data_IF_120101701514
#
_entry.id   IF_120101701514
#
_cell.length_a   1.000
_cell.length_b   1.000
_cell.length_c   1.000
_cell.angle_alpha   90.00
_cell.angle_beta   90.00
_cell.angle_gamma   90.00
#
_symmetry.space_group_name_H-M   'P 1'
#
loop_
_entity.id
_entity.type
_entity.pdbx_description
1 polymer ?
#
# COMPACT_ATOMS: atom_id res chain seq x y z
N UNK A 1 64.30 -2.89 -23.75
CA UNK A 1 64.06 -1.20 -24.12
C UNK A 1 63.17 -0.53 -23.14
N UNK A 2 62.68 -0.71 -22.03
CA UNK A 2 63.37 0.38 -20.97
C UNK A 2 63.18 1.63 -21.48
N UNK A 3 62.16 2.37 -21.05
CA UNK A 3 62.21 3.98 -20.84
C UNK A 3 60.99 4.00 -19.68
N UNK A 4 61.70 4.65 -18.51
CA UNK A 4 60.92 4.36 -17.18
C UNK A 4 60.73 6.41 -17.31
N UNK A 5 60.37 7.29 -16.16
CA UNK A 5 60.20 8.07 -15.46
C UNK A 5 58.95 8.94 -15.55
N UNK A 6 58.10 9.41 -14.26
CA UNK A 6 58.38 9.72 -12.87
C UNK A 6 58.55 11.52 -12.80
N UNK A 7 57.71 12.11 -12.38
CA UNK A 7 57.72 13.57 -11.83
C UNK A 7 56.47 13.83 -11.18
N UNK A 8 56.76 14.65 -10.34
CA UNK A 8 57.14 15.02 -9.17
C UNK A 8 56.12 15.48 -7.92
N UNK A 9 56.63 14.97 -6.65
CA UNK A 9 55.90 14.92 -5.48
C UNK A 9 56.34 16.38 -4.82
N UNK A 10 55.24 17.52 -4.17
CA UNK A 10 55.67 18.27 -3.90
C UNK A 10 54.82 18.27 -1.98
N UNK A 11 55.36 18.02 -1.37
CA UNK A 11 55.20 18.12 0.20
C UNK A 11 55.53 19.88 0.66
N UNK A 12 55.04 20.54 1.45
CA UNK A 12 55.29 21.62 2.27
C UNK A 12 54.41 21.51 3.37
N UNK A 13 55.09 21.60 4.63
CA UNK A 13 54.46 21.49 6.02
C UNK A 13 54.51 22.37 6.83
N UNK A 14 53.53 22.66 7.62
CA UNK A 14 53.29 23.65 9.27
C UNK A 14 53.45 24.87 9.48
N UNK A 15 52.43 24.96 10.19
CA UNK A 15 52.52 25.90 12.00
C UNK A 15 51.13 26.33 12.26
N UNK A 16 50.65 25.78 13.47
CA UNK A 16 50.61 26.28 14.63
C UNK A 16 50.24 27.17 15.26
N UNK A 17 49.19 27.83 15.72
CA UNK A 17 48.86 28.50 17.15
C UNK A 17 47.78 29.12 17.87
N UNK A 18 47.27 28.88 18.61
CA UNK A 18 46.40 29.50 19.39
C UNK A 18 45.80 30.93 19.41
N UNK A 19 44.43 31.54 19.91
CA UNK A 19 44.04 32.18 20.97
C UNK A 19 42.64 32.98 20.79
N UNK A 20 41.90 33.30 21.34
CA UNK A 20 40.75 34.46 21.73
C UNK A 20 39.32 34.37 22.27
N UNK A 21 39.51 34.14 23.11
CA UNK A 21 37.70 34.38 23.52
C UNK A 21 36.53 35.72 23.20
N UNK A 22 35.98 35.59 23.15
CA UNK A 22 34.47 36.50 23.74
C UNK A 22 33.29 35.15 24.55
N UNK A 23 32.81 35.45 25.36
CA UNK A 23 32.17 36.29 26.26
C UNK A 23 30.61 36.36 25.73
N UNK A 24 29.83 36.90 26.12
CA UNK A 24 29.17 36.66 27.90
C UNK A 24 27.78 36.19 27.70
N UNK A 25 27.27 35.53 28.52
CA UNK A 25 26.24 35.94 29.96
C UNK A 25 24.92 35.89 29.69
N UNK A 26 24.23 35.05 30.68
CA UNK A 26 22.27 35.68 31.03
C UNK A 26 22.23 34.39 31.20
N UNK A 27 22.28 34.87 33.17
CA UNK A 27 21.57 33.40 34.36
C UNK A 27 20.21 34.22 34.64
N UNK A 28 19.43 32.90 35.46
CA UNK A 28 18.11 32.64 35.86
C UNK A 28 17.37 33.93 35.94
N UNK A 29 16.17 33.32 36.51
CA UNK A 29 15.57 31.93 37.72
C UNK A 29 14.22 31.62 37.02
N UNK A 30 14.13 30.38 37.93
CA UNK A 30 12.50 29.75 38.56
C UNK A 30 10.79 30.26 38.28
N UNK A 31 10.23 29.20 38.39
CA UNK A 31 8.79 28.85 38.62
C UNK A 31 8.31 27.84 38.99
N UNK A 32 7.88 27.57 40.34
CA UNK A 32 6.98 26.27 40.59
C UNK A 32 5.52 27.25 40.71
N UNK A 33 4.48 26.52 39.65
CA UNK A 33 3.21 26.70 40.25
C UNK A 33 2.21 25.04 40.30
N UNK A 34 1.81 24.72 41.57
CA UNK A 34 1.29 23.26 41.80
C UNK A 34 -0.36 23.61 41.42
N UNK A 35 -0.49 22.43 40.69
CA UNK A 35 -1.89 22.30 41.05
C UNK A 35 -3.33 22.52 40.58
N UNK A 36 -4.16 21.80 40.14
CA UNK A 36 -5.55 21.76 40.37
C UNK A 36 -6.04 20.81 38.84
N UNK A 37 -6.80 19.85 39.17
CA UNK A 37 -7.83 18.83 37.87
C UNK A 37 -8.90 19.75 37.60
N UNK A 38 -9.26 18.99 36.27
CA UNK A 38 -10.42 19.29 35.84
C UNK A 38 -11.04 18.30 34.85
N UNK A 39 -11.60 17.87 34.19
CA UNK A 39 -11.83 16.80 33.15
C UNK A 39 -11.73 16.68 32.20
N UNK A 40 -10.68 16.27 31.35
CA UNK A 40 -10.56 16.51 29.91
C UNK A 40 -11.35 15.43 29.47
N UNK A 41 -12.22 16.18 28.59
CA UNK A 41 -13.45 16.20 27.26
C UNK A 41 -12.55 15.53 26.89
N UNK A 42 -12.29 14.43 25.83
CA UNK A 42 -11.79 14.11 24.24
C UNK A 42 -12.27 15.14 23.37
N UNK A 43 -11.74 16.41 22.96
CA UNK A 43 -11.88 16.99 21.82
C UNK A 43 -10.99 16.70 20.89
N UNK A 44 -11.18 15.54 19.94
CA UNK A 44 -10.33 15.20 19.12
C UNK A 44 -10.66 15.55 17.95
N UNK A 45 -9.72 17.26 17.45
CA UNK A 45 -9.86 18.03 16.46
C UNK A 45 -8.81 18.20 16.06
N UNK A 46 -7.58 17.32 15.51
CA UNK A 46 -6.66 17.98 14.44
C UNK A 46 -6.83 16.80 13.78
N UNK A 47 -6.74 16.68 12.54
CA UNK A 47 -6.98 16.24 11.56
C UNK A 47 -5.57 15.39 10.67
N UNK A 48 -4.27 15.59 11.34
CA UNK A 48 -2.90 15.70 10.73
C UNK A 48 -2.08 14.61 11.62
N UNK A 49 -2.42 13.29 11.23
CA UNK A 49 -1.42 12.35 11.70
C UNK A 49 0.02 12.66 10.77
N UNK A 50 1.07 12.91 12.45
CA UNK A 50 2.34 13.18 12.12
C UNK A 50 2.93 12.02 12.33
N UNK A 51 4.04 11.38 10.57
CA UNK A 51 4.82 10.66 10.85
C UNK A 51 6.56 11.09 10.62
N UNK A 52 7.37 10.40 11.42
CA UNK A 52 8.46 10.65 11.16
C UNK A 52 9.18 11.02 9.62
N UNK A 53 9.63 12.15 9.37
CA UNK A 53 10.36 12.26 7.98
C UNK A 53 11.36 11.62 8.05
N UNK A 54 11.14 10.63 6.67
CA UNK A 54 12.19 9.88 6.05
C UNK A 54 12.00 8.84 6.07
N UNK A 55 11.08 7.86 6.20
CA UNK A 55 10.74 6.26 6.64
C UNK A 55 9.91 5.64 5.93
N UNK A 56 9.63 6.17 4.76
CA UNK A 56 8.82 5.46 3.51
C UNK A 56 8.91 5.71 2.24
N UNK A 57 9.40 4.37 1.33
CA UNK A 57 9.23 4.45 0.39
C UNK A 57 8.44 3.90 -0.74
N UNK A 58 7.45 4.46 -1.69
CA UNK A 58 6.48 3.32 -2.17
C UNK A 58 7.27 1.97 -2.45
N UNK A 59 6.69 0.93 -2.58
CA UNK A 59 6.85 -0.76 -2.36
C UNK A 59 4.97 -1.18 -3.55
N UNK A 60 6.44 -1.23 -4.62
CA UNK A 60 5.43 -2.59 -5.35
C UNK A 60 4.99 -3.70 -4.93
N UNK A 61 3.44 -3.68 -5.12
CA UNK A 61 2.72 -4.40 -4.00
C UNK A 61 1.38 -4.88 -5.26
N UNK A 62 0.80 -5.96 -5.19
CA UNK A 62 -0.18 -6.66 -5.52
C UNK A 62 -1.15 -5.94 -5.47
N UNK A 63 -1.76 -5.59 -6.59
CA UNK A 63 -2.94 -4.51 -6.70
C UNK A 63 -4.23 -5.35 -5.34
N UNK A 64 -5.37 -4.50 -4.90
CA UNK A 64 -5.89 -5.66 -4.19
C UNK A 64 -7.00 -6.82 -4.87
N UNK A 65 -7.71 -6.48 -5.74
CA UNK A 65 -8.58 -7.01 -6.60
C UNK A 65 -8.28 -6.86 -7.95
N UNK A 66 -8.66 -8.29 -8.84
CA UNK A 66 -8.67 -7.68 -9.75
C UNK A 66 -10.00 -7.80 -10.54
N UNK A 67 -10.40 -7.14 -11.24
CA UNK A 67 -12.28 -7.04 -11.59
C UNK A 67 -12.32 -7.43 -13.13
N UNK A 68 -11.08 -7.54 -13.86
CA UNK A 68 -11.13 -7.55 -15.17
C UNK A 68 -10.48 -7.86 -16.05
N UNK A 69 -10.69 -8.80 -16.92
CA UNK A 69 -9.35 -9.10 -17.83
C UNK A 69 -10.17 -9.06 -19.56
N UNK A 70 -9.41 -8.15 -20.70
CA UNK A 70 -10.28 -8.20 -21.48
C UNK A 70 -8.87 -8.49 -22.69
N UNK A 71 -9.13 -9.41 -23.59
CA UNK A 71 -7.73 -10.00 -24.22
C UNK A 71 -8.86 -9.59 -25.74
N UNK A 72 -8.08 -8.70 -26.11
CA UNK A 72 -8.03 -8.05 -27.82
C UNK A 72 -6.59 -8.71 -28.69
N UNK A 73 -7.07 -9.37 -29.70
CA UNK A 73 -6.38 -9.69 -31.17
C UNK A 73 -6.25 -8.64 -32.34
N UNK A 74 -4.84 -7.79 -32.63
CA UNK A 74 -4.79 -7.05 -33.60
C UNK A 74 -5.16 -7.60 -34.90
N UNK A 75 -5.85 -6.50 -35.52
CA UNK A 75 -6.17 -6.69 -37.05
C UNK A 75 -4.82 -7.40 -37.85
N UNK A 76 -3.89 -6.36 -38.12
CA UNK A 76 -2.88 -6.21 -38.70
C UNK A 76 -1.54 -7.63 -38.50
N UNK A 77 -1.09 -7.93 -39.55
CA UNK A 77 0.24 -9.17 -39.58
C UNK A 77 1.33 -8.56 -39.09
N UNK A 78 2.01 -8.72 -37.97
CA UNK A 78 1.89 -10.13 -37.12
C UNK A 78 0.98 -9.80 -36.27
N UNK A 79 -0.01 -10.71 -35.79
CA UNK A 79 -1.39 -11.00 -34.91
C UNK A 79 -0.68 -11.33 -33.17
N UNK A 80 -1.49 -9.94 -33.07
CA UNK A 80 -0.54 -9.41 -31.40
C UNK A 80 -1.69 -9.40 -30.61
N UNK A 81 -1.57 -10.11 -29.14
CA UNK A 81 -2.61 -10.26 -28.32
C UNK A 81 -2.30 -9.13 -27.20
N UNK A 82 -3.44 -7.99 -26.61
CA UNK A 82 -3.08 -7.04 -26.42
C UNK A 82 -4.19 -7.61 -25.05
N UNK A 83 -3.78 -7.78 -23.88
CA UNK A 83 -4.24 -8.30 -22.55
C UNK A 83 -4.43 -6.62 -21.79
N UNK A 84 -5.52 -6.28 -21.39
CA UNK A 84 -6.14 -5.60 -20.99
C UNK A 84 -6.62 -5.67 -19.45
N UNK A 85 -6.20 -5.22 -18.16
CA UNK A 85 -6.30 -5.89 -16.86
C UNK A 85 -7.04 -4.81 -16.18
N UNK A 86 -8.25 -4.71 -15.51
CA UNK A 86 -9.06 -3.86 -14.57
C UNK A 86 -8.77 -4.30 -13.26
N UNK A 87 -8.97 -3.47 -12.32
CA UNK A 87 -8.40 -4.02 -10.60
C UNK A 87 -9.00 -2.98 -10.09
N UNK A 88 -9.00 -3.07 -8.33
CA UNK A 88 -9.47 -1.75 -7.23
C UNK A 88 -8.25 -2.23 -6.66
N UNK A 89 -7.61 -0.92 -6.09
CA UNK A 89 -6.57 -0.99 -4.90
C UNK A 89 -7.48 -0.31 -3.75
N UNK A 90 -6.94 -0.22 -2.65
CA UNK A 90 -6.78 -0.01 -1.27
C UNK A 90 -7.46 1.02 -0.98
N UNK A 91 -7.03 2.58 -1.46
CA UNK A 91 -7.18 3.80 -1.51
C UNK A 91 -6.31 4.74 -2.55
N UNK A 92 -6.53 5.81 -2.07
CA UNK A 92 -6.47 6.84 -3.15
C UNK A 92 -5.01 6.41 -2.79
N UNK A 93 -3.62 7.06 -3.70
CA UNK A 93 -1.94 7.30 -3.99
C UNK A 93 -1.35 6.04 -4.78
N UNK A 94 -2.16 4.93 -4.55
CA UNK A 94 -1.69 3.88 -5.47
C UNK A 94 -1.03 4.46 -6.94
N UNK A 95 0.14 4.14 -7.73
CA UNK A 95 1.21 4.42 -9.02
C UNK A 95 1.45 3.13 -9.60
N UNK A 96 1.54 3.43 -10.88
CA UNK A 96 2.46 2.63 -11.59
C UNK A 96 1.30 1.43 -11.75
N UNK A 97 0.65 1.27 -12.41
CA UNK A 97 0.01 -0.26 -12.42
C UNK A 97 0.29 -1.16 -13.73
N UNK A 98 0.97 -2.40 -13.10
CA UNK A 98 1.47 -3.38 -14.20
C UNK A 98 1.28 -4.40 -14.42
N UNK A 99 1.21 -5.06 -15.32
CA UNK A 99 1.54 -6.62 -15.12
C UNK A 99 2.67 -6.96 -15.50
N UNK A 100 3.13 -7.74 -14.48
CA UNK A 100 4.33 -8.78 -14.66
C UNK A 100 4.34 -10.49 -14.62
N UNK A 101 5.00 -10.89 -15.42
CA UNK A 101 4.92 -12.53 -15.21
C UNK A 101 5.40 -12.87 -14.01
N UNK A 102 3.92 -14.00 -13.46
CA UNK A 102 4.54 -14.74 -12.54
C UNK A 102 5.57 -15.75 -11.75
N UNK A 103 6.30 -15.87 -13.63
CA UNK A 103 6.69 -17.10 -13.40
C UNK A 103 7.43 -17.22 -14.71
N UNK A 104 8.62 -17.27 -14.84
CA UNK A 104 9.25 -17.22 -16.31
C UNK A 104 9.82 -18.89 -16.77
N UNK A 105 9.17 -18.71 -17.73
CA UNK A 105 9.13 -20.70 -18.56
C UNK A 105 7.94 -20.84 -18.65
N UNK A 106 7.86 -22.21 -19.41
CA UNK A 106 6.20 -22.46 -19.88
C UNK A 106 5.90 -23.27 -19.25
N UNK A 107 4.64 -22.31 -18.65
CA UNK A 107 3.44 -23.13 -17.85
C UNK A 107 3.49 -24.39 -17.98
N UNK A 108 2.72 -25.39 -17.04
CA UNK A 108 2.31 -26.79 -16.83
C UNK A 108 1.04 -26.58 -17.49
N UNK A 109 0.49 -25.73 -17.51
CA UNK A 109 -1.15 -25.37 -18.18
C UNK A 109 -1.57 -25.14 -19.12
N UNK A 110 -0.43 -24.41 -20.65
CA UNK A 110 -0.28 -23.70 -21.39
C UNK A 110 -0.86 -22.23 -21.22
N UNK A 111 -1.23 -22.08 -19.71
CA UNK A 111 -1.81 -20.53 -19.25
C UNK A 111 -0.80 -19.41 -19.00
N UNK A 112 -0.87 -18.58 -19.52
CA UNK A 112 0.71 -17.21 -19.04
C UNK A 112 -0.62 -16.72 -17.30
N UNK A 113 0.76 -16.84 -16.56
CA UNK A 113 0.14 -16.33 -15.38
C UNK A 113 0.92 -14.77 -15.17
N UNK A 114 0.07 -14.13 -15.00
CA UNK A 114 0.54 -12.45 -14.54
C UNK A 114 0.23 -12.21 -13.34
N UNK A 115 0.98 -11.61 -12.60
CA UNK A 115 0.93 -10.84 -10.96
C UNK A 115 0.41 -9.33 -11.72
N UNK A 116 -0.63 -9.05 -10.89
CA UNK A 116 -1.22 -7.55 -11.07
C UNK A 116 -0.51 -6.72 -10.33
N UNK A 117 0.44 -5.23 -10.19
CA UNK A 117 1.17 -5.12 -9.31
C UNK A 117 1.11 -3.43 -9.48
N UNK A 118 1.45 -2.40 -8.48
CA UNK A 118 1.20 -1.13 -8.19
C UNK A 118 2.35 -0.71 -7.14
N UNK A 119 3.20 0.54 -7.80
CA UNK A 119 3.68 1.14 -6.11
C UNK A 119 2.32 1.70 -5.70
N UNK A 120 2.74 1.53 -4.21
CA UNK A 120 2.11 1.50 -3.10
C UNK A 120 2.12 3.03 -2.75
N UNK A 121 0.96 3.44 -2.12
CA UNK A 121 1.12 4.95 -1.09
C UNK A 121 2.20 5.06 -0.37
N UNK A 122 2.79 5.91 -0.10
CA UNK A 122 3.59 5.89 0.76
C UNK A 122 3.83 6.12 2.89
N UNK A 123 2.37 6.59 2.98
CA UNK A 123 2.03 6.59 4.30
C UNK A 123 0.66 6.28 4.26
N UNK A 124 0.10 6.01 5.45
CA UNK A 124 -1.56 5.54 5.76
C UNK A 124 -2.88 6.44 5.00
N UNK A 125 -3.51 5.83 4.53
CA UNK A 125 -4.53 6.35 3.78
C UNK A 125 -5.78 6.47 4.63
N UNK A 126 -6.83 7.24 4.78
CA UNK A 126 -8.26 7.09 4.82
C UNK A 126 -8.43 6.45 4.27
N UNK A 127 -9.68 5.72 4.96
CA UNK A 127 -10.54 4.68 3.89
C UNK A 127 -11.88 4.81 3.09
N UNK A 128 -11.37 5.89 2.38
CA UNK A 128 -12.19 6.65 1.30
C UNK A 128 -13.02 6.15 0.29
N UNK A 129 -12.75 4.59 0.11
CA UNK A 129 -13.35 3.36 -1.12
C UNK A 129 -12.30 3.17 -1.92
N UNK A 130 -12.69 2.01 -2.23
CA UNK A 130 -11.52 1.58 -3.06
C UNK A 130 -11.23 2.11 -4.99
N UNK A 131 -10.24 2.40 -5.13
CA UNK A 131 -9.86 2.89 -6.22
C UNK A 131 -9.64 2.07 -7.80
N UNK A 132 -10.28 2.59 -8.77
CA UNK A 132 -10.18 1.47 -9.88
C UNK A 132 -8.90 2.11 -10.41
N UNK A 133 -7.73 0.74 -11.11
CA UNK A 133 -7.01 0.69 -12.00
C UNK A 133 -6.81 -0.07 -13.22
N UNK A 134 -6.01 0.58 -14.02
CA UNK A 134 -5.78 -0.82 -15.11
C UNK A 134 -4.66 -0.98 -15.72
N UNK A 135 -4.39 -1.91 -16.46
CA UNK A 135 -2.88 -1.92 -17.08
C UNK A 135 -2.70 -2.98 -18.14
N UNK A 136 -1.85 -2.72 -18.86
CA UNK A 136 -1.88 -3.40 -20.28
C UNK A 136 -0.60 -4.83 -20.18
N UNK A 137 -0.48 -5.71 -20.80
CA UNK A 137 0.57 -6.40 -21.43
C UNK A 137 -0.08 -6.83 -22.82
N UNK A 138 1.05 -6.87 -23.45
CA UNK A 138 1.41 -7.08 -24.92
C UNK A 138 2.45 -8.33 -25.17
N UNK A 139 1.38 -9.55 -25.83
CA UNK A 139 1.74 -10.52 -26.55
C UNK A 139 2.22 -10.59 -27.57
N UNK A 140 3.78 -11.05 -27.77
CA UNK A 140 4.57 -11.43 -29.11
C UNK A 140 3.25 -12.23 -30.39
N UNK A 141 3.64 -12.42 -31.19
CA UNK A 141 2.94 -12.78 -32.29
C UNK A 141 3.30 -14.35 -32.07
N UNK A 142 2.51 -15.97 -32.52
CA UNK A 142 2.74 -16.87 -32.14
C UNK A 142 3.18 -17.03 -30.71
N UNK A 143 2.76 -16.57 -29.59
CA UNK A 143 2.88 -17.47 -27.83
C UNK A 143 2.19 -18.40 -28.19
N UNK A 144 2.94 -19.45 -26.90
CA UNK A 144 2.48 -20.75 -26.48
C UNK A 144 0.93 -20.96 -26.03
N UNK A 145 0.66 -19.63 -25.65
CA UNK A 145 -0.27 -19.35 -24.34
C UNK A 145 -1.88 -19.88 -25.15
N UNK A 146 -2.65 -20.53 -24.39
CA UNK A 146 -4.28 -20.54 -24.66
C UNK A 146 -5.00 -19.70 -24.02
N UNK A 147 -4.64 -18.92 -22.76
CA UNK A 147 -5.79 -18.56 -21.92
C UNK A 147 -4.63 -17.51 -20.43
N UNK A 148 -5.07 -16.74 -20.50
CA UNK A 148 -4.30 -15.97 -19.22
C UNK A 148 -4.73 -16.02 -17.66
N UNK A 149 -4.13 -16.09 -16.88
CA UNK A 149 -4.58 -15.67 -15.23
C UNK A 149 -4.01 -14.62 -14.74
N UNK A 150 -4.87 -13.71 -14.12
CA UNK A 150 -4.00 -12.78 -13.34
C UNK A 150 -4.54 -12.74 -11.92
N UNK A 151 -3.24 -12.41 -11.10
CA UNK A 151 -3.51 -12.73 -9.60
C UNK A 151 -3.19 -11.38 -9.00
N UNK A 152 -4.35 -11.00 -8.06
CA UNK A 152 -4.25 -9.79 -6.96
C UNK A 152 -4.07 -10.20 -5.75
N UNK A 153 -3.62 -9.61 -4.84
CA UNK A 153 -3.62 -9.54 -3.41
C UNK A 153 -4.89 -10.44 -2.91
N UNK A 154 -6.02 -10.19 -3.26
CA UNK A 154 -7.03 -10.83 -2.70
C UNK A 154 -8.41 -12.24 -3.52
N UNK A 155 -7.30 -11.99 -4.32
CA UNK A 155 -8.23 -13.05 -5.79
C UNK A 155 -7.50 -13.22 -6.83
N UNK A 156 -7.96 -13.98 -7.91
CA UNK A 156 -7.26 -14.28 -9.12
C UNK A 156 -8.41 -14.54 -10.38
N UNK A 157 -8.09 -14.00 -11.51
CA UNK A 157 -9.05 -14.14 -12.64
C UNK A 157 -8.65 -14.90 -13.32
N UNK A 158 -9.31 -15.84 -14.29
CA UNK A 158 -8.45 -16.50 -15.34
C UNK A 158 -10.08 -16.44 -16.38
N UNK A 159 -8.97 -16.47 -17.40
CA UNK A 159 -9.37 -16.75 -18.94
C UNK A 159 -8.90 -17.31 -19.45
N UNK A 160 -9.52 -18.80 -20.23
CA UNK A 160 -9.51 -19.92 -20.43
C UNK A 160 -9.10 -19.83 -22.28
N UNK A 161 -9.59 -18.99 -22.44
CA UNK A 161 -9.43 -18.32 -24.25
C UNK A 161 -9.17 -17.39 -24.61
N UNK A 162 -7.78 -17.24 -25.74
CA UNK A 162 -7.27 -15.79 -25.98
C UNK A 162 -7.74 -15.84 -27.68
N UNK A 163 -8.35 -14.41 -28.22
CA UNK A 163 -8.96 -13.87 -27.56
C UNK A 163 -10.21 -13.67 -26.51
N UNK A 164 -10.42 -13.09 -25.91
CA UNK A 164 -11.83 -12.91 -24.49
C UNK A 164 -11.77 -12.18 -23.66
N UNK A 165 -13.16 -12.08 -22.57
CA UNK A 165 -13.45 -11.42 -21.87
C UNK A 165 -13.63 -12.01 -20.53
N UNK A 166 -13.32 -11.65 -19.24
CA UNK A 166 -13.92 -12.24 -18.13
C UNK A 166 -13.77 -11.02 -16.90
N UNK A 167 -14.67 -11.37 -16.06
CA UNK A 167 -15.20 -10.49 -14.84
C UNK A 167 -15.13 -11.02 -13.61
N UNK A 168 -14.95 -10.38 -12.77
CA UNK A 168 -14.86 -10.82 -11.02
C UNK A 168 -16.00 -9.62 -10.19
N UNK A 169 -16.70 -9.82 -9.83
CA UNK A 169 -17.30 -9.22 -8.80
C UNK A 169 -16.51 -9.14 -7.41
N UNK A 170 -16.37 -8.07 -6.98
CA UNK A 170 -15.95 -7.59 -5.82
C UNK A 170 -16.91 -7.18 -4.22
N UNK A 171 -17.18 -7.75 -3.53
CA UNK A 171 -18.26 -7.45 -2.76
C UNK A 171 -17.66 -7.46 -1.24
N UNK A 172 -16.13 -6.83 -0.99
CA UNK A 172 -16.15 -6.25 0.26
C UNK A 172 -15.95 -5.01 0.19
N UNK A 173 -16.41 -4.80 1.80
CA UNK A 173 -16.25 -3.57 2.21
C UNK A 173 -15.15 -2.60 1.98
N UNK A 174 -15.52 -1.31 1.44
CA UNK A 174 -14.23 -0.55 1.08
C UNK A 174 -13.79 0.72 2.27
N UNK A 175 -14.59 0.47 3.09
CA UNK A 175 -14.96 0.98 4.72
C UNK A 175 -15.12 2.62 4.21
N UNK A 176 -15.32 3.17 3.28
CA UNK A 176 -15.91 4.19 2.88
C UNK A 176 -17.23 4.82 4.06
N UNK A 177 -17.75 4.25 4.43
CA UNK A 177 -19.33 4.56 5.69
C UNK A 177 -18.96 3.48 6.78
N UNK A 178 -17.83 3.19 6.85
CA UNK A 178 -17.73 1.88 8.43
C UNK A 178 -17.97 3.15 9.78
N UNK A 179 -17.20 4.24 9.42
CA UNK A 179 -17.40 5.61 10.72
C UNK A 179 -18.82 5.58 11.19
N UNK A 180 -18.93 5.65 12.96
CA UNK A 180 -20.30 5.37 13.46
C UNK A 180 -20.96 4.01 13.29
N UNK A 181 -20.20 2.84 12.68
CA UNK A 181 -21.17 1.59 12.76
C UNK A 181 -20.20 1.10 13.88
N UNK A 182 -21.07 -0.57 14.06
CA UNK A 182 -20.29 -1.30 15.60
C UNK A 182 -19.58 -2.37 14.18
N UNK A 183 -18.89 -2.88 14.42
CA UNK A 183 -17.82 -4.03 13.94
C UNK A 183 -18.28 -5.26 14.83
N UNK A 184 -18.85 -6.02 13.99
CA UNK A 184 -19.06 -7.61 14.20
C UNK A 184 -18.04 -8.64 13.77
N UNK A 185 -17.76 -8.99 15.29
CA UNK A 185 -17.31 -10.06 14.74
C UNK A 185 -17.89 -11.59 13.99
N UNK A 186 -16.68 -12.49 13.04
CA UNK A 186 -17.50 -13.33 12.18
C UNK A 186 -18.67 -14.02 13.10
N UNK A 187 -19.83 -14.29 12.89
CA UNK A 187 -20.96 -14.77 13.34
C UNK A 187 -21.60 -14.27 14.12
N UNK A 188 -21.55 -13.01 14.35
CA UNK A 188 -22.16 -12.40 15.46
C UNK A 188 -22.97 -10.85 15.15
N UNK A 189 -23.53 -11.14 13.63
CA UNK A 189 -24.35 -10.50 13.01
C UNK A 189 -25.03 -11.43 11.72
N UNK A 190 -25.87 -11.00 11.20
CA UNK A 190 -26.65 -11.51 9.80
C UNK A 190 -25.89 -10.29 8.70
N UNK A 191 -26.32 -10.91 7.49
CA UNK A 191 -26.01 -9.79 6.74
C UNK A 191 -27.06 -9.22 6.49
N UNK A 192 -26.69 -7.92 5.91
CA UNK A 192 -27.66 -6.89 6.15
C UNK A 192 -28.52 -6.16 7.16
N UNK A 193 -27.35 -6.69 8.19
CA UNK A 193 -28.20 -6.28 9.96
C UNK A 193 -27.36 -4.39 9.54
N UNK A 194 -28.73 -3.37 9.74
CA UNK A 194 -28.44 -2.00 9.73
C UNK A 194 -27.45 -1.56 10.26
N UNK A 195 -26.50 -0.88 10.32
CA UNK A 195 -25.18 0.58 11.21
C UNK A 195 -23.93 -0.75 11.66
N UNK A 196 -24.09 -2.32 11.19
CA UNK A 196 -23.08 -3.22 11.23
C UNK A 196 -22.33 -3.03 10.18
N UNK A 197 -21.00 -3.48 10.65
CA UNK A 197 -20.01 -4.27 9.55
C UNK A 197 -19.80 -5.28 10.18
N UNK A 198 -19.16 -6.05 9.64
CA UNK A 198 -19.34 -7.60 9.79
C UNK A 198 -18.22 -7.99 9.35
N UNK A 199 -17.46 -8.85 10.22
CA UNK A 199 -15.80 -9.16 10.06
C UNK A 199 -15.90 -9.98 8.04
N UNK A 200 -16.90 -10.75 7.90
CA UNK A 200 -16.65 -11.68 6.94
C UNK A 200 -16.81 -10.65 5.69
N UNK A 201 -17.56 -9.34 5.84
CA UNK A 201 -17.49 -8.67 4.47
C UNK A 201 -16.40 -7.72 4.48
N UNK A 202 -15.90 -7.45 5.44
CA UNK A 202 -14.11 -7.20 5.42
C UNK A 202 -13.02 -7.67 4.02
N UNK A 203 -12.07 -7.04 3.42
CA UNK A 203 -10.94 -7.49 2.97
C UNK A 203 -10.01 -8.44 4.32
N UNK A 204 -9.85 -9.35 3.23
CA UNK A 204 -8.89 -10.11 3.83
C UNK A 204 -7.74 -9.38 4.52
N UNK A 205 -7.20 -10.27 6.05
CA UNK A 205 -6.08 -9.54 6.25
C UNK A 205 -6.29 -8.30 7.33
N UNK A 206 -7.38 -7.82 7.16
CA UNK A 206 -7.96 -6.69 8.33
C UNK A 206 -7.52 -6.90 9.54
N UNK A 207 -7.62 -5.60 10.37
CA UNK A 207 -7.25 -5.33 11.62
C UNK A 207 -7.92 -4.88 12.64
N UNK A 208 -8.83 -5.07 13.39
CA UNK A 208 -9.08 -4.20 14.52
C UNK A 208 -8.31 -3.77 15.73
N UNK A 209 -8.64 -2.41 15.98
CA UNK A 209 -7.32 -1.93 17.02
C UNK A 209 -8.32 -1.61 18.36
N UNK A 210 -8.39 -2.03 19.03
CA UNK A 210 -9.32 -1.79 20.19
C UNK A 210 -8.62 -1.24 21.25
N UNK A 211 -9.35 -0.45 22.24
CA UNK A 211 -8.50 0.59 23.04
C UNK A 211 -7.93 -0.23 24.31
N UNK A 212 -8.15 -1.34 24.52
CA UNK A 212 -7.23 -2.31 25.77
C UNK A 212 -6.28 -3.23 25.14
N UNK A 213 -5.48 -3.08 23.81
CA UNK A 213 -5.11 -3.80 23.28
C UNK A 213 -4.06 -3.41 22.19
N UNK A 214 -2.73 -3.41 22.66
CA UNK A 214 -1.53 -3.18 21.52
C UNK A 214 -1.70 -3.71 20.29
N UNK A 215 -1.15 -3.15 19.35
CA UNK A 215 -0.76 -3.19 17.75
C UNK A 215 0.19 -4.36 17.65
N UNK A 216 -0.33 -5.27 16.64
CA UNK A 216 0.57 -6.64 16.80
C UNK A 216 1.41 -6.63 15.47
N UNK A 217 2.74 -6.92 15.19
CA UNK A 217 3.29 -6.84 13.86
C UNK A 217 3.76 -5.16 13.50
N UNK A 218 5.23 -5.08 12.99
CA UNK A 218 5.48 -3.85 12.42
C UNK A 218 5.33 -3.75 10.80
N UNK A 219 4.89 -4.66 10.28
CA UNK A 219 5.45 -4.86 8.64
C UNK A 219 4.02 -4.25 8.29
N UNK A 220 4.37 -2.79 7.67
CA UNK A 220 3.27 -2.05 6.61
C UNK A 220 2.80 -3.31 5.70
N UNK A 221 1.79 -2.86 5.72
CA UNK A 221 0.73 -3.79 4.44
C UNK A 221 -0.35 -2.97 4.12
N UNK A 222 0.08 -2.20 2.99
CA UNK A 222 -0.92 -0.87 1.88
C UNK A 222 -2.39 -1.70 1.70
N UNK A 223 -2.71 -2.97 1.53
CA UNK A 223 -3.87 -3.72 1.25
C UNK A 223 -4.56 -4.07 3.01
N UNK A 224 -3.90 -3.95 3.76
CA UNK A 224 -4.52 -3.90 5.29
C UNK A 224 -5.12 -2.75 5.58
N UNK A 225 -6.49 -3.02 5.57
CA UNK A 225 -7.82 -2.10 6.28
C UNK A 225 -7.61 -2.29 8.09
N UNK A 226 -7.19 -0.95 9.03
CA UNK A 226 -7.51 -1.12 10.00
C UNK A 226 -8.55 -0.56 10.28
N UNK A 227 -9.03 -0.92 11.51
CA UNK A 227 -10.60 -0.19 11.90
C UNK A 227 -10.26 -0.08 13.46
N UNK A 228 -9.80 1.06 14.32
CA UNK A 228 -10.18 1.42 15.14
C UNK A 228 -11.33 1.91 16.40
N UNK A 229 -11.31 0.94 17.12
CA UNK A 229 -12.51 0.74 17.87
C UNK A 229 -13.07 1.19 18.81
N UNK A 230 -14.15 1.96 19.39
CA UNK A 230 -14.29 2.22 20.83
C UNK A 230 -14.77 1.29 22.01
N UNK A 231 -14.84 1.80 22.63
CA UNK A 231 -15.14 0.47 24.23
C UNK A 231 -16.30 -0.34 23.61
N UNK A 232 -17.02 0.14 23.31
CA UNK A 232 -18.62 -0.15 22.51
C UNK A 232 -18.85 -0.97 21.37
N UNK A 233 -17.11 -1.72 20.66
CA UNK A 233 -17.13 -1.80 19.53
C UNK A 233 -17.30 -0.80 17.94
N UNK A 234 -17.85 0.64 18.11
CA UNK A 234 -17.65 1.39 17.52
C UNK A 234 -16.97 2.16 16.62
N UNK A 235 -16.91 1.90 15.04
CA UNK A 235 -15.73 2.04 14.51
C UNK A 235 -15.61 3.55 14.93
N UNK A 236 -14.81 4.17 15.23
CA UNK A 236 -13.77 5.68 15.21
C UNK A 236 -13.16 5.94 13.94
N UNK A 237 -12.84 4.80 13.75
CA UNK A 237 -11.61 5.30 12.59
C UNK A 237 -11.52 4.29 12.09
N UNK A 238 -11.34 4.49 10.32
CA UNK A 238 -11.24 3.43 9.15
C UNK A 238 -9.64 4.00 8.62
N UNK A 239 -8.78 2.96 7.89
CA UNK A 239 -7.60 3.61 7.50
C UNK A 239 -6.47 2.48 7.19
N UNK A 240 -5.81 2.47 5.79
CA UNK A 240 -5.77 2.09 5.00
C UNK A 240 -3.60 2.05 5.39
N UNK A 241 -3.00 0.83 5.87
CA UNK A 241 -1.61 1.60 5.99
C UNK A 241 -0.44 2.02 5.63
#
# INVERSE_FOLDING_TARGET
MQGMFLGVIAAVLLQAGMIGSALAQGAQPAGQVAGQGGPEGYVGGDQDAAGPQGATRSLEMPILYVTGIEVLRSSLDPKLDVIHVTGLVSSAGWSSPQLVPFFYGKPADDVLDLQFIAASPEESQKAEGFVPVSATFTLEAGHPYKGVRVRAAANALNLKQLPGTGHADVKAEDCKQCIGKKFAEKGKASTGTGNVVREEDLPRGFRTISPTHGVAGIVHNPNRINLVLDDNNTIVMAFWE
#
